data_IF_450350258400
#
_entry.id   IF_450350258400
#
_cell.length_a   1.000
_cell.length_b   1.000
_cell.length_c   1.000
_cell.angle_alpha   90.00
_cell.angle_beta   90.00
_cell.angle_gamma   90.00
#
_symmetry.space_group_name_H-M   'P 1'
#
loop_
_entity.id
_entity.type
_entity.pdbx_description
1 polymer ?
#
# COMPACT_ATOMS: atom_id res chain seq x y z
N UNK A 1 12.73 24.91 32.37
CA UNK A 1 12.37 25.02 31.43
C UNK A 1 10.87 23.98 31.20
N UNK A 2 10.04 24.44 30.89
CA UNK A 2 8.63 23.42 30.71
C UNK A 2 7.59 23.95 30.03
N UNK A 3 8.24 23.91 28.69
CA UNK A 3 7.30 24.75 27.78
C UNK A 3 5.93 24.34 27.36
N UNK A 4 5.86 23.17 27.34
CA UNK A 4 4.83 22.77 26.80
C UNK A 4 3.86 21.65 27.91
N UNK A 5 3.47 21.90 29.19
CA UNK A 5 2.76 20.92 29.97
C UNK A 5 1.39 20.64 29.99
N UNK A 6 0.61 21.75 28.69
CA UNK A 6 -0.66 21.63 28.79
C UNK A 6 -1.04 21.15 26.83
N UNK A 7 -0.29 20.95 26.65
CA UNK A 7 -0.42 20.75 25.36
C UNK A 7 -0.45 19.12 25.01
N UNK A 8 -1.55 18.80 24.31
CA UNK A 8 -1.19 17.24 24.13
C UNK A 8 -1.44 16.89 22.54
N UNK A 9 -0.57 16.05 21.93
CA UNK A 9 -0.11 15.64 20.25
C UNK A 9 -1.58 15.02 20.07
N UNK A 10 -1.83 15.87 18.49
CA UNK A 10 -3.18 15.61 17.96
C UNK A 10 -2.39 14.77 16.38
N UNK A 11 -2.38 13.42 16.37
CA UNK A 11 -2.23 13.04 14.83
C UNK A 11 -3.34 13.16 14.10
N UNK A 12 -2.65 14.24 12.60
CA UNK A 12 -3.80 14.41 11.57
C UNK A 12 -3.59 13.51 10.66
N UNK A 13 -3.98 12.40 10.66
CA UNK A 13 -3.76 11.06 9.65
C UNK A 13 -3.74 11.90 8.53
N UNK A 14 -4.87 12.06 7.88
CA UNK A 14 -5.63 12.81 6.91
C UNK A 14 -4.75 13.44 6.27
N UNK A 15 -3.88 14.28 6.97
CA UNK A 15 -2.84 15.17 6.48
C UNK A 15 -1.19 14.62 6.22
N UNK A 16 -0.82 13.64 6.83
CA UNK A 16 0.07 13.02 7.21
C UNK A 16 0.93 12.44 5.82
N UNK A 17 2.10 12.79 5.62
CA UNK A 17 3.00 12.26 4.38
C UNK A 17 4.25 11.39 4.97
N UNK A 18 4.78 10.89 4.06
CA UNK A 18 6.15 10.12 4.26
C UNK A 18 6.85 9.64 3.30
N UNK A 19 7.74 9.25 3.38
CA UNK A 19 8.88 8.89 2.46
C UNK A 19 9.34 7.20 2.61
N UNK A 20 8.63 6.45 1.92
CA UNK A 20 8.46 5.15 2.01
C UNK A 20 9.56 4.62 1.10
N UNK A 21 10.75 3.94 1.27
CA UNK A 21 11.75 3.10 0.39
C UNK A 21 11.27 1.78 0.13
N UNK A 22 11.18 1.23 -1.07
CA UNK A 22 10.70 -0.16 -1.40
C UNK A 22 12.19 -0.79 -1.58
N UNK A 23 12.45 -2.14 -1.35
CA UNK A 23 13.53 -3.00 -1.43
C UNK A 23 13.43 -3.96 -1.66
N UNK A 24 12.45 -4.12 -1.99
CA UNK A 24 12.00 -5.75 -2.81
C UNK A 24 12.24 -5.42 -4.41
N UNK A 25 12.17 -4.25 -4.98
CA UNK A 25 13.07 -3.72 -6.20
C UNK A 25 14.50 -4.17 -7.00
N UNK A 26 14.48 -4.41 -8.26
CA UNK A 26 16.43 -4.49 -8.33
C UNK A 26 16.61 -2.82 -8.41
N UNK A 27 15.75 -1.83 -8.66
CA UNK A 27 16.40 -0.08 -8.37
C UNK A 27 16.01 0.00 -7.00
N UNK A 28 16.68 0.74 -6.63
CA UNK A 28 15.88 1.49 -5.49
C UNK A 28 14.69 3.09 -5.28
N UNK A 29 13.72 2.40 -5.28
CA UNK A 29 12.52 3.73 -5.62
C UNK A 29 12.10 4.21 -3.92
N UNK A 30 12.24 5.65 -3.76
CA UNK A 30 11.56 6.64 -3.03
C UNK A 30 10.21 6.89 -3.37
N UNK A 31 9.12 6.64 -2.79
CA UNK A 31 7.76 7.04 -2.67
C UNK A 31 7.25 7.82 -1.62
N UNK A 32 6.59 9.04 -2.20
CA UNK A 32 6.19 9.92 -1.75
C UNK A 32 4.75 9.27 -1.52
N UNK A 33 4.22 8.93 -0.32
CA UNK A 33 3.16 8.34 0.00
C UNK A 33 2.34 9.13 1.32
N UNK A 34 0.43 8.66 1.17
CA UNK A 34 0.41 9.51 2.41
C UNK A 34 0.21 8.47 3.86
N UNK A 35 0.22 8.30 4.65
CA UNK A 35 0.63 7.55 6.52
C UNK A 35 -0.75 6.33 5.77
N UNK A 36 -2.02 6.44 5.21
CA UNK A 36 -2.60 5.53 4.26
C UNK A 36 -1.80 4.32 3.43
N UNK A 37 -1.74 4.92 2.46
CA UNK A 37 -0.88 4.37 1.72
C UNK A 37 0.35 3.67 2.16
N UNK A 38 0.60 4.01 2.87
CA UNK A 38 2.09 3.72 3.69
C UNK A 38 1.52 2.46 3.88
N UNK A 39 0.67 2.62 5.51
CA UNK A 39 -0.12 1.84 5.72
C UNK A 39 -0.58 0.85 5.26
N UNK A 40 -1.51 0.46 4.16
CA UNK A 40 -1.26 -0.55 3.55
C UNK A 40 0.14 -1.40 2.68
N UNK A 41 0.63 -1.08 2.44
CA UNK A 41 2.15 -0.70 1.47
C UNK A 41 3.14 -2.00 2.65
N UNK A 42 3.15 -1.41 3.87
CA UNK A 42 3.11 -2.01 5.32
C UNK A 42 3.27 -3.63 5.56
N UNK A 43 1.50 -4.19 5.25
CA UNK A 43 1.03 -5.03 4.96
C UNK A 43 1.75 -6.12 4.70
N UNK A 44 2.46 -5.70 3.28
CA UNK A 44 3.02 -6.83 2.60
C UNK A 44 4.58 -7.13 3.19
N UNK A 45 5.42 -6.21 4.16
CA UNK A 45 5.86 -7.05 4.80
C UNK A 45 5.94 -8.14 5.74
N UNK A 46 4.39 -8.60 5.84
CA UNK A 46 3.90 -9.54 6.64
C UNK A 46 3.91 -10.67 5.87
N UNK A 47 2.94 -10.50 4.60
CA UNK A 47 2.72 -11.90 3.66
C UNK A 47 2.63 -11.01 2.04
N UNK A 48 2.44 -11.43 1.48
CA UNK A 48 3.22 -11.38 -0.14
C UNK A 48 1.80 -11.27 -0.97
N UNK A 49 0.41 -12.33 -0.14
CA UNK A 49 -0.65 -11.87 -0.67
C UNK A 49 -2.04 -11.42 0.17
N UNK A 50 -3.00 -10.64 0.34
CA UNK A 50 -3.81 -10.39 1.08
C UNK A 50 -5.64 -10.28 0.21
N UNK A 51 -6.06 -10.68 0.76
CA UNK A 51 -7.75 -10.14 0.48
C UNK A 51 -8.50 -8.80 1.05
N UNK A 52 -8.60 -8.15 0.27
CA UNK A 52 -9.29 -6.91 0.42
C UNK A 52 -9.69 -6.46 1.66
N UNK A 53 -10.73 -7.22 2.20
CA UNK A 53 -11.60 -7.91 3.33
C UNK A 53 -10.28 -7.55 4.72
N UNK A 54 -9.40 -8.61 4.43
CA UNK A 54 -8.82 -8.74 5.76
C UNK A 54 -7.43 -7.61 5.70
N UNK A 55 -7.04 -6.78 4.37
CA UNK A 55 -6.44 -5.62 4.71
C UNK A 55 -7.58 -4.41 5.09
N UNK A 56 -8.28 -4.26 4.34
CA UNK A 56 -9.37 -3.42 5.69
C UNK A 56 -9.43 -3.68 7.19
N UNK A 57 -10.02 -4.71 7.06
CA UNK A 57 -9.55 -5.06 8.98
C UNK A 57 -8.40 -4.76 9.84
N UNK A 58 -7.08 -4.84 8.91
CA UNK A 58 -5.67 -4.97 9.84
C UNK A 58 -5.38 -3.24 9.56
N UNK A 59 -6.07 -2.29 8.59
CA UNK A 59 -5.42 -1.12 8.83
C UNK A 59 -6.68 -0.17 9.63
N UNK A 60 -7.96 -1.00 9.25
CA UNK A 60 -8.78 -0.01 10.40
C UNK A 60 -8.91 0.93 9.98
N UNK A 61 -8.93 1.27 8.44
CA UNK A 61 -9.09 2.51 7.46
C UNK A 61 -10.86 2.25 7.66
N UNK A 62 -11.75 3.56 7.17
CA UNK A 62 -13.00 3.75 6.93
C UNK A 62 -12.67 3.08 5.38
N UNK A 63 -14.12 2.09 4.90
CA UNK A 63 -13.71 1.66 3.79
C UNK A 63 -13.92 2.52 2.27
N UNK A 64 -14.72 3.37 2.59
CA UNK A 64 -14.84 4.77 1.21
C UNK A 64 -13.55 4.93 0.90
N UNK A 65 -12.83 5.63 2.03
CA UNK A 65 -10.92 5.87 1.74
C UNK A 65 -10.01 4.77 2.16
N UNK A 66 -10.37 3.61 2.40
CA UNK A 66 -9.92 2.52 2.11
C UNK A 66 -9.50 2.28 0.39
N UNK A 67 -10.88 1.82 -0.14
CA UNK A 67 -11.03 1.83 -1.32
C UNK A 67 -10.39 2.57 -2.60
N UNK A 68 -10.28 4.18 -2.25
CA UNK A 68 -9.63 5.02 -3.14
C UNK A 68 -8.31 5.04 -2.92
N UNK A 69 -7.75 4.52 -1.56
CA UNK A 69 -6.21 4.05 -1.37
C UNK A 69 -6.02 3.35 -2.15
N UNK A 70 -6.37 2.34 -2.01
CA UNK A 70 -5.84 0.99 -2.50
C UNK A 70 -6.43 0.95 -4.41
N UNK A 71 -7.07 1.62 -4.71
CA UNK A 71 -7.30 2.08 -6.18
C UNK A 71 -5.80 3.25 -6.49
N UNK A 72 -6.30 4.05 -6.06
CA UNK A 72 -4.87 4.58 -6.13
C UNK A 72 -3.51 4.14 -6.42
N UNK A 73 -3.07 3.16 -5.62
CA UNK A 73 -1.75 1.71 -5.21
C UNK A 73 -2.05 1.37 -6.73
N UNK A 74 -3.25 0.95 -7.00
CA UNK A 74 -3.59 -0.54 -7.84
C UNK A 74 -2.93 0.59 -9.60
N UNK A 75 -3.42 1.45 -9.41
CA UNK A 75 -3.06 2.78 -10.62
C UNK A 75 -1.63 2.74 -10.77
N UNK A 76 -0.92 2.97 -9.80
CA UNK A 76 0.45 2.97 -9.15
C UNK A 76 1.01 1.77 -10.17
N UNK A 77 0.93 0.81 -10.48
CA UNK A 77 1.07 -0.75 -10.52
C UNK A 77 1.96 -1.40 -10.19
N UNK A 78 1.98 -0.82 -8.61
CA UNK A 78 3.00 -1.47 -7.35
C UNK A 78 2.56 -2.65 -6.88
N UNK A 79 1.16 -2.64 -6.60
CA UNK A 79 0.34 -4.10 -6.72
C UNK A 79 -0.73 -4.26 -7.94
N UNK A 80 -0.74 -5.29 -7.43
CA UNK A 80 -1.73 -6.46 -8.81
C UNK A 80 -2.80 -6.89 -8.06
N UNK A 81 -4.29 -6.95 -8.70
CA UNK A 81 -5.19 -8.30 -8.48
C UNK A 81 -5.91 -8.64 -9.89
N UNK A 82 -5.54 -9.97 -9.74
CA UNK A 82 -6.11 -10.78 -10.73
C UNK A 82 -7.28 -10.78 -11.70
N UNK A 83 -8.34 -10.28 -10.35
CA UNK A 83 -9.77 -10.00 -11.19
C UNK A 83 -10.08 -8.76 -11.49
N UNK A 84 -8.71 -7.58 -11.67
CA UNK A 84 -8.81 -6.61 -12.42
C UNK A 84 -7.70 -6.55 -13.45
N UNK A 85 -7.99 -6.11 -14.32
CA UNK A 85 -7.27 -5.70 -15.56
C UNK A 85 -6.73 -4.04 -15.59
N UNK A 86 -5.48 -4.08 -15.09
CA UNK A 86 -5.09 -3.00 -14.96
C UNK A 86 -4.76 -1.76 -16.53
N UNK A 87 -5.19 -2.49 -17.18
CA UNK A 87 -4.83 -1.62 -18.46
C UNK A 87 -6.37 -0.91 -18.70
N UNK A 88 -7.47 -1.58 -18.02
CA UNK A 88 -9.00 -0.82 -17.75
C UNK A 88 -9.06 0.30 -16.40
N UNK A 89 -8.49 0.02 -15.63
CA UNK A 89 -8.04 0.71 -14.17
C UNK A 89 -8.17 2.61 -14.68
N UNK A 90 -7.71 2.71 -16.30
CA UNK A 90 -7.37 4.40 -16.71
C UNK A 90 -8.54 5.17 -17.42
N UNK A 91 -9.48 3.52 -18.04
CA UNK A 91 -10.45 3.31 -18.55
C UNK A 91 -12.28 4.34 -18.14
N UNK A 92 -12.10 4.80 -16.67
CA UNK A 92 -13.05 4.93 -15.70
C UNK A 92 -13.42 3.87 -15.06
N UNK A 93 -12.42 3.08 -14.61
CA UNK A 93 -12.78 2.11 -13.19
C UNK A 93 -12.80 3.24 -12.04
N UNK A 94 -13.75 2.65 -11.46
CA UNK A 94 -14.38 3.25 -10.04
C UNK A 94 -13.78 2.38 -8.93
N UNK A 95 -13.13 2.73 -7.89
CA UNK A 95 -12.59 2.21 -6.58
C UNK A 95 -13.68 1.12 -6.20
N UNK A 96 -15.11 1.50 -6.02
CA UNK A 96 -16.43 1.16 -5.92
C UNK A 96 -16.44 -0.33 -6.63
N UNK A 97 -15.70 -0.64 -7.69
CA UNK A 97 -16.35 -2.07 -8.51
C UNK A 97 -14.77 -3.20 -8.06
N UNK A 98 -13.90 -2.89 -6.49
CA UNK A 98 -13.22 -3.53 -5.80
C UNK A 98 -14.33 -4.15 -4.91
N UNK A 99 -13.89 -5.56 -4.92
CA UNK A 99 -14.66 -6.28 -3.94
C UNK A 99 -13.82 -6.77 -3.06
N UNK A 100 -14.47 -7.16 -1.76
CA UNK A 100 -13.75 -7.62 -0.70
C UNK A 100 -13.20 -8.49 -1.13
N UNK A 101 -14.06 -9.55 -1.97
CA UNK A 101 -13.16 -10.87 -1.60
C UNK A 101 -11.86 -11.16 -3.16
N UNK A 102 -11.51 -10.14 -3.13
CA UNK A 102 -10.72 -9.87 -4.54
C UNK A 102 -9.37 -10.06 -3.86
N UNK A 103 -7.90 -10.71 -4.46
CA UNK A 103 -7.06 -11.04 -4.15
C UNK A 103 -5.66 -9.97 -4.69
N UNK A 104 -4.57 -9.10 -3.26
CA UNK A 104 -4.12 -8.21 -3.53
C UNK A 104 -2.77 -8.67 -3.34
N UNK A 105 -1.46 -8.11 -4.68
CA UNK A 105 -0.55 -9.27 -4.43
C UNK A 105 0.52 -7.97 -4.90
N UNK A 106 1.59 -8.07 -4.33
CA UNK A 106 2.73 -7.47 -5.09
C UNK A 106 3.15 -7.52 -6.07
N UNK A 107 3.49 -6.45 -6.99
CA UNK A 107 3.69 -6.94 -8.38
C UNK A 107 5.17 -7.60 -9.04
N UNK A 108 5.16 -8.84 -8.95
CA UNK A 108 6.41 -9.46 -9.38
C UNK A 108 7.21 -8.92 -10.17
N UNK A 109 6.73 -7.93 -11.33
CA UNK A 109 7.52 -7.41 -12.05
C UNK A 109 8.69 -6.90 -11.89
N UNK A 110 8.73 -6.24 -10.33
CA UNK A 110 9.53 -5.43 -9.42
C UNK A 110 10.41 -6.24 -9.18
N UNK A 111 10.13 -7.29 -8.87
CA UNK A 111 10.63 -7.97 -7.74
C UNK A 111 12.40 -8.76 -8.29
N UNK A 112 13.29 -8.06 -6.97
CA UNK A 112 14.78 -8.34 -7.12
C UNK A 112 14.40 -9.81 -7.49
N UNK A 113 15.82 -10.11 -8.34
CA UNK A 113 16.26 -11.59 -8.79
C UNK A 113 17.32 -11.61 -7.11
N UNK A 114 17.32 -12.05 -6.63
CA UNK A 114 18.20 -12.81 -5.28
C UNK A 114 19.20 -13.60 -6.06
N UNK A 115 19.73 -13.81 -6.58
CA UNK A 115 21.18 -14.48 -6.85
C UNK A 115 20.91 -15.18 -5.36
N UNK A 116 20.71 -16.10 -5.34
CA UNK A 116 21.13 -17.18 -3.96
C UNK A 116 22.50 -17.07 -3.99
N UNK A 117 23.15 -16.54 -2.96
CA UNK A 117 24.51 -16.83 -2.34
C UNK A 117 24.64 -17.99 -2.06
N UNK A 118 24.64 -18.96 -3.25
CA UNK A 118 24.88 -20.42 -2.63
C UNK A 118 26.45 -20.12 -2.68
N UNK A 119 27.39 -20.05 -1.34
CA UNK A 119 28.67 -20.36 -1.25
C UNK A 119 29.00 -19.71 0.10
N UNK A 120 28.51 -20.75 0.90
CA UNK A 120 29.51 -21.04 2.04
C UNK A 120 29.25 -22.37 2.99
#
# INVERSE_FOLDING_TARGET
MEQHNTRKLIWLHQHSKGDLQILYTDKKYILHVSIYQMGILLLFNKLSSWTVEQMQDETQIKIDLFLQVLYSLLKSKLIKCYEINHDLLDKGFNASYIKMNYTIHINENFRRNRKEYSDF
#
